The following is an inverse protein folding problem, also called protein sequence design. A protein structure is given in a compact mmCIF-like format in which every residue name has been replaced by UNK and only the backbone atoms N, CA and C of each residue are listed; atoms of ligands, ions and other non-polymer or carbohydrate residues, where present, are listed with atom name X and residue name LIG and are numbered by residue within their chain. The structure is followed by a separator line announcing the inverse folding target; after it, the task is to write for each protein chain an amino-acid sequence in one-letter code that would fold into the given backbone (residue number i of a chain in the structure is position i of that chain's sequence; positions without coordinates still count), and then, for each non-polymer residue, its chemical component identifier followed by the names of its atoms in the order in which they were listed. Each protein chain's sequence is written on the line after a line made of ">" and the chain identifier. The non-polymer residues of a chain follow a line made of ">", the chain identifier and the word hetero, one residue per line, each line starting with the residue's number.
data_IF_290698956483
#
_entry.id   IF_290698956483
#
_cell.length_a   1.000
_cell.length_b   1.000
_cell.length_c   1.000
_cell.angle_alpha   90.00
_cell.angle_beta   90.00
_cell.angle_gamma   90.00
#
_symmetry.space_group_name_H-M   'P 1'
#
loop_
_entity.id
_entity.type
_entity.pdbx_description
1 polymer ?
#
# COMPACT_ATOMS: atom_id res chain seq x y z
N UNK A 1 23.43 -17.56 14.81
CA UNK A 1 22.22 -16.42 13.51
C UNK A 1 20.86 -17.38 13.91
N UNK A 2 20.12 -16.98 14.23
CA UNK A 2 18.58 -17.79 14.52
C UNK A 2 17.30 -17.73 13.29
N UNK A 3 17.18 -19.24 12.64
CA UNK A 3 16.22 -19.03 11.85
C UNK A 3 14.99 -19.07 12.84
N UNK A 4 13.30 -18.66 12.18
CA UNK A 4 12.45 -19.14 12.22
C UNK A 4 11.58 -19.56 11.09
N UNK A 5 11.05 -20.73 11.00
CA UNK A 5 10.33 -20.98 9.82
C UNK A 5 10.81 -20.97 8.34
N UNK A 6 12.57 -21.33 8.54
CA UNK A 6 13.36 -21.73 7.41
C UNK A 6 13.92 -20.46 6.71
N UNK A 7 12.90 -18.97 7.22
CA UNK A 7 13.72 -17.43 6.72
C UNK A 7 14.76 -17.17 7.34
N UNK A 8 15.53 -16.54 6.41
CA UNK A 8 16.75 -15.92 6.92
C UNK A 8 15.91 -14.27 7.41
N UNK A 9 16.40 -14.15 8.80
CA UNK A 9 15.53 -12.62 9.71
C UNK A 9 16.88 -11.91 9.50
N UNK A 10 16.43 -10.33 8.54
CA UNK A 10 17.30 -9.49 8.65
C UNK A 10 18.04 -9.13 10.25
N UNK A 11 19.07 -8.40 10.42
CA UNK A 11 19.41 -8.22 11.73
C UNK A 11 18.67 -7.10 12.23
N UNK A 12 17.82 -6.19 11.51
CA UNK A 12 16.57 -5.25 11.81
C UNK A 12 15.41 -5.97 12.58
N UNK A 13 15.16 -6.74 11.60
CA UNK A 13 13.60 -7.45 12.10
C UNK A 13 14.04 -8.77 12.97
N UNK A 14 15.62 -8.81 13.63
CA UNK A 14 15.79 -9.53 14.64
C UNK A 14 16.01 -8.71 16.02
N UNK A 15 16.12 -7.38 15.70
CA UNK A 15 16.37 -6.75 17.16
C UNK A 15 15.29 -6.41 17.09
N UNK A 16 14.43 -6.15 16.43
CA UNK A 16 13.11 -5.67 16.91
C UNK A 16 12.24 -6.66 17.36
N UNK A 17 12.08 -8.16 16.58
CA UNK A 17 11.42 -9.31 17.55
C UNK A 17 12.02 -9.19 18.66
N UNK A 18 13.46 -9.12 19.28
CA UNK A 18 13.82 -9.04 20.74
C UNK A 18 13.60 -7.93 21.33
N UNK A 19 13.22 -6.83 20.54
CA UNK A 19 12.71 -5.87 21.81
C UNK A 19 11.44 -6.18 21.86
N UNK A 20 10.44 -6.23 21.24
CA UNK A 20 9.08 -7.37 21.25
C UNK A 20 9.50 -8.14 22.37
N UNK A 21 10.12 -9.14 22.18
CA UNK A 21 10.44 -10.03 23.49
C UNK A 21 10.62 -9.43 24.92
N UNK A 22 11.72 -8.85 24.55
CA UNK A 22 12.14 -8.26 26.35
C UNK A 22 11.09 -6.97 26.63
N UNK A 23 10.21 -6.32 25.65
CA UNK A 23 8.81 -5.91 26.44
C UNK A 23 7.73 -6.90 26.91
N UNK A 24 7.79 -8.29 26.72
CA UNK A 24 6.38 -9.08 27.29
C UNK A 24 5.59 -9.24 26.05
N UNK A 25 5.70 -8.29 25.01
CA UNK A 25 4.42 -8.49 24.22
C UNK A 25 4.30 -9.51 23.20
N UNK A 26 5.31 -10.81 23.34
CA UNK A 26 5.13 -11.81 22.60
C UNK A 26 4.44 -12.78 23.20
N UNK A 27 4.09 -13.06 23.91
CA UNK A 27 3.34 -13.70 25.30
C UNK A 27 2.15 -13.40 24.82
N UNK A 28 1.46 -12.33 25.02
CA UNK A 28 0.32 -11.90 24.52
C UNK A 28 -0.06 -12.35 22.84
N UNK A 29 1.16 -11.94 22.07
CA UNK A 29 1.06 -12.03 20.49
C UNK A 29 1.01 -13.78 19.83
N UNK A 30 1.16 -14.53 20.93
CA UNK A 30 0.94 -15.75 20.71
C UNK A 30 -0.45 -16.30 21.29
N UNK A 31 -1.10 -15.68 22.04
CA UNK A 31 -2.05 -15.96 22.38
C UNK A 31 -3.25 -15.54 21.92
N UNK A 32 -2.94 -14.08 20.57
CA UNK A 32 -4.06 -13.96 19.76
C UNK A 32 -3.49 -14.20 18.30
N UNK A 33 -2.52 -14.99 18.11
CA UNK A 33 -2.51 -15.97 16.91
C UNK A 33 -4.35 -16.71 16.68
N UNK A 34 -4.76 -16.98 15.36
CA UNK A 34 -6.36 -17.61 15.74
C UNK A 34 -5.61 -19.14 16.24
N UNK A 35 -6.60 -19.60 17.15
CA UNK A 35 -7.00 -20.99 17.74
C UNK A 35 -7.71 -21.11 16.95
N UNK A 36 -7.18 -21.91 15.60
CA UNK A 36 -7.58 -22.77 14.79
C UNK A 36 -7.96 -23.97 15.47
N UNK A 37 -9.01 -24.57 15.06
CA UNK A 37 -9.34 -25.68 16.13
C UNK A 37 -9.69 -25.89 17.73
N UNK A 38 -10.73 -25.17 18.30
CA UNK A 38 -11.51 -26.08 18.83
C UNK A 38 -13.21 -25.05 19.27
N UNK A 39 -13.99 -26.76 19.22
CA UNK A 39 -15.29 -26.24 19.01
C UNK A 39 -16.18 -25.14 20.32
N UNK A 40 -16.42 -24.24 19.68
CA UNK A 40 -17.49 -23.55 20.81
C UNK A 40 -19.13 -23.73 19.97
N UNK A 41 -19.62 -24.45 21.41
CA UNK A 41 -20.72 -24.59 21.91
C UNK A 41 -21.62 -23.53 21.64
N UNK A 42 -22.90 -22.74 21.31
CA UNK A 42 -23.91 -22.23 21.79
C UNK A 42 -23.88 -20.83 22.48
N UNK A 43 -23.85 -20.06 21.74
CA UNK A 43 -24.44 -18.56 22.36
C UNK A 43 -25.30 -18.44 20.98
N UNK A 44 -26.01 -17.60 20.65
CA UNK A 44 -26.45 -16.98 19.86
C UNK A 44 -25.85 -15.74 19.12
N UNK A 45 -25.01 -16.50 18.22
CA UNK A 45 -24.58 -15.04 17.12
C UNK A 45 -25.69 -14.52 16.46
N UNK A 46 -25.44 -13.63 16.36
CA UNK A 46 -26.49 -12.39 15.65
C UNK A 46 -25.40 -12.71 14.81
N UNK A 47 -25.54 -13.52 13.60
CA UNK A 47 -24.67 -13.58 12.19
C UNK A 47 -24.41 -12.76 11.04
N UNK A 48 -24.10 -11.32 12.07
CA UNK A 48 -23.73 -10.71 10.37
C UNK A 48 -22.91 -11.35 9.44
N UNK A 49 -23.36 -11.48 7.99
CA UNK A 49 -22.21 -12.05 7.41
C UNK A 49 -21.28 -11.69 7.23
N UNK A 50 -20.34 -13.03 7.21
CA UNK A 50 -18.53 -13.00 7.15
C UNK A 50 -18.47 -12.18 6.25
N UNK A 51 -18.86 -12.30 4.78
CA UNK A 51 -18.61 -11.48 3.79
C UNK A 51 -18.94 -10.06 3.68
N UNK A 52 -19.27 -9.57 4.74
CA UNK A 52 -19.90 -8.11 4.52
C UNK A 52 -18.72 -7.44 5.71
N UNK A 53 -18.02 -8.16 6.37
CA UNK A 53 -17.26 -7.28 7.49
C UNK A 53 -16.10 -6.57 6.77
N UNK A 54 -16.66 -5.36 7.02
CA UNK A 54 -15.70 -4.10 6.13
C UNK A 54 -13.81 -4.37 7.21
N UNK A 55 -13.48 -4.94 7.66
CA UNK A 55 -12.20 -5.09 8.48
C UNK A 55 -11.52 -6.17 8.05
N UNK A 56 -12.50 -7.28 7.21
CA UNK A 56 -11.09 -8.18 7.17
C UNK A 56 -10.64 -8.02 5.61
N UNK A 57 -9.58 -6.97 5.83
CA UNK A 57 -9.06 -6.60 5.08
C UNK A 57 -8.44 -7.18 3.60
N UNK A 58 -8.39 -7.63 2.66
CA UNK A 58 -7.76 -8.12 1.48
C UNK A 58 -6.40 -7.60 1.61
N UNK A 59 -6.20 -6.15 2.26
CA UNK A 59 -4.87 -5.24 1.95
C UNK A 59 -3.96 -5.82 3.21
N UNK A 60 -4.58 -7.00 4.16
CA UNK A 60 -3.19 -8.12 4.80
C UNK A 60 -2.74 -9.17 4.23
N UNK A 61 -2.89 -9.30 2.94
CA UNK A 61 -2.34 -9.80 2.27
C UNK A 61 -1.47 -9.43 0.91
N UNK A 62 -1.96 -8.29 0.99
CA UNK A 62 -1.18 -7.29 -0.15
C UNK A 62 0.49 -7.37 0.46
N UNK A 63 1.13 -7.83 -0.37
CA UNK A 63 2.65 -7.93 -0.16
C UNK A 63 3.39 -5.87 -0.13
N UNK A 64 4.18 -5.67 0.82
CA UNK A 64 4.53 -4.03 0.30
C UNK A 64 6.26 -4.03 -0.36
N UNK A 65 6.12 -3.27 -1.02
CA UNK A 65 7.34 -3.23 -1.59
C UNK A 65 8.57 -2.69 -0.41
N UNK A 66 9.84 -2.61 -0.65
CA UNK A 66 11.03 -2.68 -0.04
C UNK A 66 10.95 -1.81 0.82
N UNK A 67 10.85 -0.71 0.43
CA UNK A 67 10.87 0.85 0.69
C UNK A 67 9.47 0.97 1.68
N UNK A 68 8.18 0.66 1.11
CA UNK A 68 7.14 0.33 1.90
C UNK A 68 7.43 -0.30 3.12
N UNK A 69 8.31 -1.31 3.15
CA UNK A 69 8.46 -2.84 4.11
C UNK A 69 9.11 -1.78 5.24
N UNK A 70 10.43 -0.99 4.84
CA UNK A 70 11.42 -0.42 5.59
C UNK A 70 10.56 0.99 6.34
N UNK A 71 9.95 1.97 5.42
CA UNK A 71 9.44 2.84 6.09
C UNK A 71 8.13 2.00 7.32
N UNK A 72 7.27 1.44 7.06
CA UNK A 72 6.75 0.35 7.71
C UNK A 72 7.74 -0.29 9.01
N UNK A 73 8.55 -0.35 8.75
CA UNK A 73 9.37 -1.18 10.33
C UNK A 73 9.78 -0.07 11.00
N UNK A 74 10.29 1.42 10.52
CA UNK A 74 10.49 2.58 11.29
C UNK A 74 9.33 2.89 12.05
N UNK A 75 8.38 3.01 11.61
CA UNK A 75 7.03 3.26 12.25
C UNK A 75 6.73 2.30 13.45
N UNK A 76 7.06 0.90 13.23
CA UNK A 76 6.79 -0.11 13.86
C UNK A 76 7.59 -0.02 15.10
N UNK A 77 9.33 0.81 14.70
CA UNK A 77 10.19 0.90 15.85
C UNK A 77 9.89 2.15 16.55
N UNK A 78 9.45 3.11 16.06
CA UNK A 78 8.80 4.28 17.07
C UNK A 78 7.59 3.89 17.69
N UNK A 79 6.84 3.02 17.47
CA UNK A 79 5.68 3.20 17.69
C UNK A 79 5.78 2.22 19.43
N UNK A 80 6.52 1.07 19.34
CA UNK A 80 7.75 0.18 20.44
C UNK A 80 8.17 1.03 21.32
N UNK A 81 8.95 1.67 20.72
CA UNK A 81 9.97 2.79 21.46
C UNK A 81 9.31 4.42 22.34
N UNK A 82 7.80 4.34 21.94
CA UNK A 82 7.18 5.23 22.84
C UNK A 82 7.31 5.34 24.29
N UNK A 83 7.39 5.96 25.22
CA UNK A 83 7.31 6.22 26.35
C UNK A 83 6.15 6.61 26.83
N UNK A 84 4.79 7.20 26.06
CA UNK A 84 4.07 7.73 26.77
C UNK A 84 2.81 7.84 25.26
N UNK A 85 1.82 7.44 26.16
CA UNK A 85 0.37 8.34 24.64
C UNK A 85 0.51 9.25 23.97
N UNK A 86 1.25 10.54 24.88
CA UNK A 86 1.63 11.50 23.70
C UNK A 86 2.39 11.42 22.48
N UNK A 87 3.44 10.88 22.68
CA UNK A 87 4.55 10.54 22.05
C UNK A 87 3.79 9.34 20.83
N UNK A 88 3.06 8.52 21.66
CA UNK A 88 2.37 7.03 20.75
C UNK A 88 1.32 8.07 19.64
N UNK A 89 0.50 8.76 20.01
CA UNK A 89 -0.36 9.84 19.40
C UNK A 89 0.55 10.82 18.20
N UNK A 90 1.28 11.07 18.67
CA UNK A 90 2.24 11.99 17.45
C UNK A 90 2.61 11.30 16.25
N UNK A 91 3.24 9.73 16.62
CA UNK A 91 3.95 8.70 15.95
C UNK A 91 2.63 8.34 15.41
N UNK A 92 1.18 7.85 15.61
CA UNK A 92 0.12 7.86 15.07
C UNK A 92 0.06 8.50 13.55
N UNK A 93 -0.45 10.25 13.99
CA UNK A 93 -0.46 11.29 13.01
C UNK A 93 0.57 11.15 11.78
N UNK A 94 1.89 11.25 12.26
CA UNK A 94 3.57 11.23 11.36
C UNK A 94 3.03 9.80 10.63
N UNK A 95 2.07 8.99 10.90
CA UNK A 95 2.42 7.46 9.79
C UNK A 95 1.48 7.81 9.25
N UNK A 96 -0.08 7.90 9.46
CA UNK A 96 -1.30 8.37 8.84
C UNK A 96 -0.72 9.52 7.49
N UNK A 97 0.14 10.63 7.93
CA UNK A 97 0.07 11.42 7.19
C UNK A 97 1.36 11.05 5.86
N UNK A 98 2.45 10.47 6.24
CA UNK A 98 3.01 10.03 5.15
C UNK A 98 2.50 8.64 4.75
N UNK A 99 1.14 8.40 4.83
CA UNK A 99 0.73 7.34 4.05
C UNK A 99 0.80 5.47 4.30
N UNK A 100 1.47 5.62 5.43
CA UNK A 100 1.63 4.07 5.92
C UNK A 100 0.48 3.26 6.21
N UNK A 101 0.51 2.09 5.15
CA UNK A 101 -0.83 0.91 5.13
C UNK A 101 -0.86 0.67 6.68
N UNK A 102 -2.27 0.77 7.52
CA UNK A 102 -1.80 0.54 8.59
C UNK A 102 -2.10 -0.52 9.05
N UNK A 103 -2.77 -1.62 8.18
CA UNK A 103 -3.05 -2.84 8.31
C UNK A 103 -1.88 -3.98 7.40
N UNK A 104 -1.33 -3.27 6.37
CA UNK A 104 -0.29 -4.18 5.78
C UNK A 104 0.66 -4.83 6.61
N UNK A 105 1.30 -5.71 6.58
CA UNK A 105 2.23 -6.91 7.39
C UNK A 105 3.69 -6.94 7.19
N UNK A 106 4.23 -6.45 8.34
CA UNK A 106 5.55 -6.78 7.52
C UNK A 106 6.43 -7.81 7.56
N UNK A 107 7.82 -8.25 7.05
CA UNK A 107 8.40 -9.83 7.55
C UNK A 107 7.88 -10.79 8.64
N UNK A 108 7.67 -10.03 9.33
CA UNK A 108 7.68 -10.55 10.73
C UNK A 108 5.91 -10.80 10.85
N UNK A 109 5.24 -10.49 10.46
CA UNK A 109 3.51 -10.21 10.70
C UNK A 109 3.41 -9.29 11.67
N UNK A 110 3.81 -7.97 11.38
CA UNK A 110 3.43 -6.96 12.60
C UNK A 110 2.43 -6.07 12.01
N UNK A 111 1.37 -5.64 11.78
CA UNK A 111 1.02 -3.91 11.29
C UNK A 111 0.72 -3.04 11.93
N UNK A 112 1.14 -1.87 11.30
CA UNK A 112 1.43 -1.05 11.95
C UNK A 112 -0.02 -0.48 12.99
N UNK A 113 -1.44 -1.02 12.72
CA UNK A 113 -2.28 -0.80 13.44
C UNK A 113 -2.10 -1.98 15.00
N UNK A 114 -1.99 -3.10 14.85
CA UNK A 114 -1.83 -3.90 15.85
C UNK A 114 -0.32 -3.84 16.71
N UNK A 115 0.70 -3.24 16.08
CA UNK A 115 1.89 -2.78 16.81
C UNK A 115 0.94 -1.29 18.04
N UNK A 116 0.44 -0.48 17.82
CA UNK A 116 -0.17 0.41 18.13
C UNK A 116 -1.08 0.00 18.98
N UNK A 117 -2.12 -0.54 18.80
CA UNK A 117 -3.03 -1.32 19.95
C UNK A 117 -2.21 -2.10 20.93
N UNK A 118 -1.53 -2.99 20.54
CA UNK A 118 -0.43 -3.45 21.68
C UNK A 118 -0.03 -2.98 22.68
N UNK A 119 0.36 -1.68 22.27
CA UNK A 119 1.25 -0.61 23.10
C UNK A 119 0.39 -0.27 24.20
N UNK A 120 -0.89 -0.09 23.60
CA UNK A 120 -1.68 0.92 24.40
C UNK A 120 -2.65 -0.27 25.32
N UNK A 121 -2.31 -1.65 25.70
CA UNK A 121 -2.59 -2.19 26.56
C UNK A 121 -1.62 -2.23 27.82
N UNK A 122 -0.50 -1.20 27.56
CA UNK A 122 0.72 -0.90 29.41
C UNK A 122 -0.49 0.28 29.80
N UNK A 123 -0.06 0.19 30.97
CA UNK A 123 -1.26 1.25 32.26
C UNK A 123 -0.73 2.16 31.87
N UNK A 124 0.68 2.71 31.70
CA UNK A 124 1.12 4.03 30.89
C UNK A 124 1.06 4.29 30.06
N UNK A 125 -0.14 3.70 29.14
CA UNK A 125 -0.94 4.49 27.81
C UNK A 125 -2.62 4.28 27.62
N UNK A 126 -2.72 4.41 29.18
CA UNK A 126 -4.05 4.58 29.59
C UNK A 126 -4.39 5.79 29.58
N UNK A 127 -5.65 6.43 28.94
CA UNK A 127 -5.92 7.48 29.59
C UNK A 127 -6.82 7.81 28.17
N UNK A 128 -7.66 9.25 28.38
CA UNK A 128 -7.92 10.20 27.47
C UNK A 128 -7.87 10.01 25.83
N UNK A 129 -6.50 10.13 25.37
CA UNK A 129 -6.03 9.75 24.00
C UNK A 129 -5.71 8.19 23.72
N UNK A 130 -6.34 7.77 23.92
CA UNK A 130 -6.91 6.05 24.12
C UNK A 130 -7.63 6.10 22.94
N UNK A 131 -8.83 6.90 23.06
CA UNK A 131 -9.88 6.59 22.34
C UNK A 131 -9.88 7.24 20.87
N UNK A 132 -9.07 8.71 20.75
CA UNK A 132 -8.57 9.68 19.50
C UNK A 132 -7.48 8.53 19.05
N UNK A 133 -6.83 7.81 19.65
CA UNK A 133 -5.90 7.24 18.32
C UNK A 133 -6.60 5.93 17.89
N UNK A 134 -7.59 5.43 19.04
CA UNK A 134 -8.15 4.23 18.16
C UNK A 134 -9.15 4.53 16.55
N UNK A 135 -9.79 5.94 17.52
CA UNK A 135 -10.75 6.49 15.97
C UNK A 135 -9.84 6.87 14.95
N UNK A 136 -8.55 7.71 14.72
CA UNK A 136 -8.28 8.07 14.06
C UNK A 136 -7.48 6.55 13.04
N UNK A 137 -6.83 5.45 13.66
CA UNK A 137 -6.25 4.53 13.13
C UNK A 137 -8.02 3.42 12.43
N UNK A 138 -8.98 4.08 12.75
CA UNK A 138 -10.32 3.37 12.31
C UNK A 138 -11.29 3.85 11.61
N UNK A 139 -11.11 5.55 11.51
CA UNK A 139 -11.28 6.41 10.38
C UNK A 139 -10.36 5.87 9.33
N UNK A 140 -9.09 5.64 9.39
CA UNK A 140 -8.21 5.04 8.15
C UNK A 140 -7.91 3.15 7.93
N UNK A 141 -9.20 3.20 7.99
CA UNK A 141 -9.57 1.34 7.66
C UNK A 141 -8.56 0.51 8.29
N UNK A 142 -8.20 0.97 9.74
CA UNK A 142 -7.53 -0.10 10.46
C UNK A 142 -8.62 -1.30 11.23
N UNK A 143 -7.81 -2.21 10.51
CA UNK A 143 -8.54 -3.91 11.25
C UNK A 143 -8.27 -4.51 12.71
N UNK A 144 -9.05 -4.08 13.61
CA UNK A 144 -8.60 -3.76 15.36
C UNK A 144 -9.25 -5.71 15.44
N UNK A 145 -8.39 -6.79 14.92
CA UNK A 145 -8.59 -7.90 15.54
C UNK A 145 -7.78 -8.33 16.78
N UNK A 146 -7.30 -7.06 17.44
CA UNK A 146 -6.81 -7.05 18.99
C UNK A 146 -7.42 -5.81 20.16
N UNK A 147 -8.60 -6.28 20.94
CA UNK A 147 -9.76 -5.43 21.19
C UNK A 147 -9.01 -4.99 23.10
N UNK A 148 -8.13 -3.81 22.76
CA UNK A 148 -7.56 -3.23 23.88
C UNK A 148 -8.39 -2.78 24.85
N UNK A 149 -9.92 -2.14 24.86
CA UNK A 149 -10.40 -2.38 25.99
C UNK A 149 -11.97 -2.31 24.83
N UNK A 150 -12.63 -3.60 25.18
CA UNK A 150 -14.12 -3.65 24.34
C UNK A 150 -14.85 -2.59 24.60
N UNK A 151 -15.34 -1.90 25.49
CA UNK A 151 -16.07 -0.60 25.91
C UNK A 151 -15.94 0.63 25.00
N UNK A 152 -13.67 0.86 24.86
CA UNK A 152 -13.58 2.20 24.00
C UNK A 152 -13.74 1.66 22.37
N UNK A 153 -13.01 -0.06 21.99
CA UNK A 153 -13.06 -0.12 20.86
C UNK A 153 -14.84 -0.41 20.21
N UNK A 154 -15.61 -1.11 21.21
CA UNK A 154 -17.27 -0.72 20.30
C UNK A 154 -17.87 0.30 20.28
N UNK A 155 -17.51 1.24 21.04
CA UNK A 155 -18.02 2.43 21.15
C UNK A 155 -17.51 3.43 19.63
N UNK A 156 -16.09 3.65 19.59
CA UNK A 156 -15.38 4.14 18.55
C UNK A 156 -15.87 3.36 17.12
N UNK A 157 -16.21 1.64 17.14
CA UNK A 157 -16.52 1.65 16.53
C UNK A 157 -17.86 1.41 15.64
N UNK A 158 -18.89 1.82 16.45
CA UNK A 158 -20.27 2.10 16.42
C UNK A 158 -20.08 3.89 15.43
N UNK A 159 -19.36 4.61 15.94
CA UNK A 159 -19.21 5.89 15.51
C UNK A 159 -18.69 5.92 14.27
N UNK A 160 -17.56 5.15 14.40
CA UNK A 160 -16.57 5.05 12.55
C UNK A 160 -17.23 4.66 11.46
N UNK A 161 -18.13 3.85 12.04
CA UNK A 161 -18.95 2.75 10.75
C UNK A 161 -19.50 3.15 9.91
N UNK A 162 -20.58 4.13 9.95
CA UNK A 162 -21.14 4.64 9.34
C UNK A 162 -20.61 5.83 8.52
N UNK A 163 -19.59 6.32 8.72
CA UNK A 163 -18.36 6.89 8.06
C UNK A 163 -17.56 6.19 6.85
N UNK A 164 -16.99 4.82 7.89
CA UNK A 164 -16.52 3.91 6.73
C UNK A 164 -16.99 3.30 5.67
N UNK A 165 -18.42 3.11 6.17
CA UNK A 165 -19.32 2.61 4.81
C UNK A 165 -19.63 3.72 3.91
N UNK A 166 -19.87 4.87 4.36
CA UNK A 166 -19.74 5.71 3.73
C UNK A 166 -19.48 6.47 2.28
N UNK A 167 -17.96 6.26 3.00
CA UNK A 167 -16.87 6.02 2.13
C UNK A 167 -16.25 5.13 1.26
N UNK A 168 -16.91 3.87 1.46
CA UNK A 168 -16.27 2.87 1.06
C UNK A 168 -17.52 2.22 -0.33
N UNK A 169 -19.03 3.27 0.19
CA UNK A 169 -19.95 2.99 -0.58
C UNK A 169 -19.32 4.12 -2.36
N UNK A 170 -18.52 5.46 -1.73
CA UNK A 170 -18.42 6.47 -2.52
C UNK A 170 -17.05 5.89 -3.37
N UNK A 171 -16.73 4.91 -3.15
CA UNK A 171 -15.45 4.47 -4.02
C UNK A 171 -15.88 3.29 -4.65
N UNK A 172 -16.99 2.70 -3.88
CA UNK A 172 -17.44 1.30 -5.32
C UNK A 172 -18.42 2.10 -6.28
N UNK A 173 -19.14 3.34 -5.96
CA UNK A 173 -19.63 4.24 -7.19
C UNK A 173 -18.53 4.48 -7.84
N UNK A 174 -17.08 4.69 -7.35
CA UNK A 174 -15.75 5.54 -8.57
C UNK A 174 -15.99 4.36 -9.30
N UNK A 175 -15.76 3.45 -8.62
CA UNK A 175 -15.10 2.20 -9.51
C UNK A 175 -16.55 1.54 -10.55
N UNK A 176 -17.79 1.87 -9.74
CA UNK A 176 -18.85 1.10 -11.18
C UNK A 176 -18.79 2.44 -11.99
N UNK A 177 -18.86 3.78 -12.05
CA UNK A 177 -19.00 4.54 -13.00
C UNK A 177 -17.42 4.87 -14.00
N UNK A 178 -16.63 4.15 -13.53
CA UNK A 178 -15.16 3.88 -14.40
C UNK A 178 -15.18 2.87 -15.06
N UNK A 179 -16.48 1.64 -14.89
CA UNK A 179 -16.63 0.24 -15.76
C UNK A 179 -17.42 0.82 -17.08
N UNK A 180 -16.58 -0.17 -18.20
CA UNK A 180 -17.33 0.58 -19.33
C UNK A 180 -17.79 -1.42 -19.42
N UNK A 181 -17.25 -2.29 -19.05
CA UNK A 181 -18.18 -3.68 -19.13
C UNK A 181 -17.50 -4.68 -17.82
N UNK A 182 -18.64 -4.82 -17.05
CA UNK A 182 -18.31 -5.90 -15.97
C UNK A 182 -18.87 -4.92 -14.47
N UNK A 183 -18.75 -5.35 -13.64
CA UNK A 183 -19.14 -5.01 -12.39
C UNK A 183 -17.56 -4.73 -11.42
N UNK A 184 -17.84 -4.02 -10.31
CA UNK A 184 -17.01 -3.84 -9.05
C UNK A 184 -17.11 -4.76 -8.04
N UNK A 185 -16.75 -6.01 -7.79
CA UNK A 185 -16.78 -7.19 -6.68
C UNK A 185 -16.41 -6.49 -5.41
N UNK A 186 -15.40 -6.45 -5.17
CA UNK A 186 -14.74 -5.71 -3.60
C UNK A 186 -13.86 -3.97 -4.04
N UNK A 187 -14.09 -3.13 -2.60
CA UNK A 187 -13.64 -2.14 -2.34
C UNK A 187 -13.32 -2.48 -1.09
N UNK A 188 -11.53 -1.53 -0.72
CA UNK A 188 -11.10 -1.74 0.63
C UNK A 188 -10.12 -0.50 0.84
N UNK A 189 -9.97 0.15 1.98
CA UNK A 189 -9.06 1.17 2.42
C UNK A 189 -8.63 0.90 3.12
N UNK A 190 -6.83 1.08 2.93
CA UNK A 190 -5.35 1.40 3.96
C UNK A 190 -5.31 2.45 3.54
N UNK A 191 -5.59 3.49 5.15
CA UNK A 191 -4.88 4.99 5.22
C UNK A 191 -5.60 5.67 3.70
N UNK A 192 -4.41 6.18 2.95
CA UNK A 192 -4.49 7.22 1.97
C UNK A 192 -4.43 6.28 0.75
N UNK A 193 -4.66 4.28 0.94
CA UNK A 193 -4.61 4.01 -0.54
C UNK A 193 -6.11 2.41 -0.82
N UNK A 194 -6.33 2.48 -1.83
CA UNK A 194 -7.46 1.67 -1.50
C UNK A 194 -6.63 0.22 -2.56
N UNK A 195 -8.07 -0.38 -2.43
CA UNK A 195 -7.81 -2.15 -3.30
C UNK A 195 -9.11 -2.15 -3.81
N UNK A 196 -9.57 -2.07 -4.98
CA UNK A 196 -10.51 -2.24 -5.65
C UNK A 196 -10.40 -3.54 -6.53
N UNK A 197 -11.51 -4.55 -6.58
CA UNK A 197 -11.96 -5.96 -7.52
C UNK A 197 -12.64 -6.14 -8.12
N UNK A 198 -12.50 -6.14 -9.41
CA UNK A 198 -13.53 -6.13 -10.40
C UNK A 198 -13.99 -7.91 -10.88
N UNK A 199 -15.13 -7.96 -11.85
CA UNK A 199 -15.40 -9.08 -12.42
C UNK A 199 -14.27 -9.83 -13.23
N UNK A 200 -13.86 -10.83 -13.46
CA UNK A 200 -12.76 -11.52 -14.50
C UNK A 200 -12.59 -10.72 -15.78
N UNK A 201 -13.92 -10.53 -16.47
CA UNK A 201 -13.49 -9.77 -17.76
C UNK A 201 -13.69 -8.64 -17.87
N UNK A 202 -13.31 -7.50 -16.66
CA UNK A 202 -13.67 -6.50 -16.72
C UNK A 202 -12.87 -5.54 -17.35
N UNK A 203 -13.73 -4.31 -17.86
CA UNK A 203 -13.18 -3.38 -18.59
C UNK A 203 -13.00 -2.29 -18.06
N UNK A 204 -12.40 -1.21 -17.60
CA UNK A 204 -11.86 -0.32 -16.66
C UNK A 204 -11.34 1.23 -17.25
N UNK A 205 -11.89 1.96 -17.05
CA UNK A 205 -11.27 3.72 -17.23
C UNK A 205 -10.36 3.87 -16.32
N UNK A 206 -9.33 3.42 -15.56
CA UNK A 206 -8.41 3.36 -14.10
C UNK A 206 -8.06 4.74 -14.62
N UNK A 207 -8.14 5.70 -15.18
CA UNK A 207 -8.00 6.93 -14.95
C UNK A 207 -9.11 7.92 -14.10
N UNK A 208 -10.16 7.27 -14.55
CA UNK A 208 -11.52 7.82 -13.54
C UNK A 208 -11.38 7.03 -12.28
N UNK A 209 -11.16 6.11 -12.16
CA UNK A 209 -10.73 4.97 -10.86
C UNK A 209 -9.78 6.01 -10.09
N UNK A 210 -8.63 6.24 -10.51
CA UNK A 210 -7.88 7.11 -9.83
C UNK A 210 -7.82 8.86 -9.22
N UNK A 211 -8.97 9.22 -10.02
CA UNK A 211 -9.53 10.87 -9.79
C UNK A 211 -10.41 10.58 -8.98
N UNK A 212 -11.09 9.78 -9.25
CA UNK A 212 -12.61 9.55 -8.16
C UNK A 212 -11.96 9.11 -7.13
N UNK A 213 -10.95 8.60 -6.78
CA UNK A 213 -10.14 8.07 -5.27
C UNK A 213 -9.58 9.63 -4.98
N UNK A 214 -8.92 9.96 -5.71
CA UNK A 214 -8.23 11.65 -5.17
C UNK A 214 -9.53 12.38 -4.73
N UNK A 215 -10.96 12.70 -5.33
CA UNK A 215 -11.94 13.32 -4.85
C UNK A 215 -11.97 13.02 -3.73
N UNK A 216 -12.14 11.56 -3.25
CA UNK A 216 -12.49 11.33 -2.12
C UNK A 216 -11.54 11.33 -1.03
N UNK A 217 -10.40 11.79 -0.92
CA UNK A 217 -9.28 12.86 -0.38
C UNK A 217 -8.13 11.27 -0.06
N UNK A 218 -8.02 10.07 -0.96
CA UNK A 218 -6.85 9.09 -1.21
C UNK A 218 -6.57 9.62 -1.95
N UNK A 219 -5.06 9.15 -2.76
CA UNK A 219 -4.14 9.32 -3.43
C UNK A 219 -3.66 10.38 -3.70
N UNK A 220 -3.13 11.24 -2.83
CA UNK A 220 -2.79 12.35 -2.83
C UNK A 220 -1.67 13.07 -3.67
N UNK A 221 -0.77 11.75 -4.64
CA UNK A 221 -0.35 12.28 -5.08
C UNK A 221 1.76 12.68 -4.50
N UNK A 222 1.36 12.81 -3.50
CA UNK A 222 2.65 13.30 -2.51
C UNK A 222 3.35 12.10 -2.13
N UNK A 223 3.04 10.81 -2.10
CA UNK A 223 3.46 9.88 -1.07
C UNK A 223 3.99 8.54 -1.89
N UNK A 224 5.67 8.51 -1.90
CA UNK A 224 6.06 7.17 -2.34
C UNK A 224 5.19 5.47 -1.91
N UNK A 225 4.34 5.99 -1.46
CA UNK A 225 3.53 4.54 -0.18
C UNK A 225 2.34 4.29 -0.75
N UNK A 226 1.85 5.19 -1.90
CA UNK A 226 0.57 5.34 -1.67
C UNK A 226 0.17 3.75 -2.90
N UNK A 227 0.71 3.32 -3.26
CA UNK A 227 0.49 2.09 -4.48
C UNK A 227 -1.23 1.68 -4.45
N UNK A 228 -2.09 1.76 -5.36
CA UNK A 228 -3.33 1.16 -5.01
C UNK A 228 -3.29 0.41 -5.81
N UNK A 229 -4.04 -1.02 -5.86
CA UNK A 229 -4.30 -1.85 -6.50
C UNK A 229 -5.54 -2.26 -6.87
N UNK A 230 -5.95 -2.69 -8.28
CA UNK A 230 -6.84 -2.68 -9.07
C UNK A 230 -6.57 -4.30 -9.44
N UNK A 231 -7.45 -4.87 -9.23
CA UNK A 231 -7.20 -6.44 -9.46
C UNK A 231 -8.85 -6.78 -10.38
N UNK A 232 -7.88 -7.09 -11.55
CA UNK A 232 -9.27 -8.26 -12.55
C UNK A 232 -8.91 -9.29 -12.98
N UNK A 233 -10.02 -10.08 -12.76
CA UNK A 233 -9.80 -11.25 -12.41
C UNK A 233 -8.81 -12.03 -11.69
N UNK A 234 -7.85 -12.91 -12.00
CA UNK A 234 -6.24 -13.63 -11.08
C UNK A 234 -5.22 -12.45 -11.13
N UNK A 235 -5.33 -11.49 -12.33
CA UNK A 235 -4.81 -10.21 -12.54
C UNK A 235 -4.63 -9.07 -11.18
N UNK A 236 -3.95 -8.79 -10.78
CA UNK A 236 -3.70 -7.21 -10.19
C UNK A 236 -2.62 -6.30 -10.67
N UNK A 237 -2.77 -5.32 -10.21
CA UNK A 237 -2.02 -4.02 -10.87
C UNK A 237 -1.77 -2.98 -9.80
N UNK A 238 -0.78 -2.84 -10.04
CA UNK A 238 -0.16 -1.48 -8.99
C UNK A 238 -0.21 -0.03 -9.66
N UNK A 239 -1.32 0.62 -9.13
CA UNK A 239 -0.75 2.03 -9.63
C UNK A 239 -0.63 3.33 -8.56
N UNK A 240 0.69 4.08 -8.90
CA UNK A 240 0.75 5.27 -7.94
C UNK A 240 0.60 6.91 -8.87
N UNK A 241 0.12 7.73 -7.66
CA UNK A 241 -0.27 8.75 -8.38
C UNK A 241 1.25 9.71 -8.08
N UNK A 242 1.69 10.03 -9.09
CA UNK A 242 2.78 11.24 -8.84
C UNK A 242 2.69 12.98 -8.80
N UNK A 243 3.36 13.23 -8.52
CA UNK A 243 3.13 14.73 -7.73
C UNK A 243 2.34 15.84 -8.45
N UNK A 244 2.57 15.44 -10.24
CA UNK A 244 2.01 16.14 -11.21
C UNK A 244 0.75 15.56 -11.54
N UNK A 245 0.21 14.71 -10.70
CA UNK A 245 -0.80 14.49 -11.12
C UNK A 245 -0.96 12.82 -11.89
N UNK A 246 0.29 12.69 -12.57
CA UNK A 246 0.25 11.37 -13.48
C UNK A 246 0.06 9.86 -12.89
N UNK A 247 -0.15 9.02 -13.37
CA UNK A 247 -0.74 7.86 -13.07
C UNK A 247 0.27 6.84 -13.40
N UNK A 248 1.05 6.42 -12.37
CA UNK A 248 2.23 5.47 -12.93
C UNK A 248 1.80 3.98 -12.72
N UNK A 249 2.00 3.21 -13.26
CA UNK A 249 1.94 1.51 -13.50
C UNK A 249 3.23 1.38 -12.80
N UNK A 250 3.52 0.92 -11.99
CA UNK A 250 4.56 0.36 -11.55
C UNK A 250 4.99 -1.04 -11.14
N UNK A 251 4.22 -1.85 -11.14
CA UNK A 251 3.97 -3.28 -11.04
C UNK A 251 2.82 -4.12 -11.57
N UNK A 252 3.10 -5.39 -11.73
CA UNK A 252 1.88 -5.81 -11.48
C UNK A 252 2.03 -7.68 -10.86
N UNK A 253 0.94 -8.12 -10.97
CA UNK A 253 0.82 -9.77 -10.01
C UNK A 253 2.20 -10.69 -11.31
N UNK A 254 2.35 -11.31 -10.70
CA UNK A 254 3.38 -12.88 -11.31
C UNK A 254 2.48 -13.56 -12.41
N UNK A 255 3.02 -13.65 -13.53
CA UNK A 255 2.41 -14.41 -14.76
C UNK A 255 0.75 -13.84 -15.32
N UNK A 256 1.19 -12.23 -14.92
CA UNK A 256 -0.44 -11.31 -15.79
C UNK A 256 0.14 -10.54 -16.33
N UNK A 257 -1.07 -10.50 -17.23
CA UNK A 257 -0.98 -9.19 -18.22
C UNK A 257 -2.33 -8.36 -18.26
N UNK A 258 -2.04 -7.33 -18.89
CA UNK A 258 -3.65 -6.56 -19.22
C UNK A 258 -2.98 -5.55 -20.44
N UNK A 259 -4.33 -5.11 -21.33
CA UNK A 259 -4.05 -4.05 -22.19
C UNK A 259 -4.13 -3.34 -21.22
N UNK A 260 -3.89 -1.76 -22.03
CA UNK A 260 -3.72 -0.51 -21.80
C UNK A 260 -3.98 0.10 -23.40
N UNK A 261 -5.30 0.62 -23.71
CA UNK A 261 -5.84 1.11 -24.60
C UNK A 261 -5.62 2.57 -24.45
N UNK A 262 -4.96 3.40 -25.67
CA UNK A 262 -4.49 4.89 -25.31
C UNK A 262 -5.39 5.58 -26.41
N UNK A 263 -6.19 6.59 -26.33
CA UNK A 263 -6.43 6.87 -27.70
C UNK A 263 -5.82 8.14 -27.74
N UNK A 264 -5.57 8.33 -29.26
CA UNK A 264 -4.74 9.28 -30.34
C UNK A 264 -5.66 9.47 -31.07
N UNK A 265 -4.66 10.65 -32.00
CA UNK A 265 -5.77 11.51 -32.81
C UNK A 265 -5.55 10.58 -34.40
N UNK A 266 -5.28 9.13 -34.47
CA UNK A 266 -5.23 8.40 -35.44
C UNK A 266 -5.95 6.89 -34.63
N UNK A 267 -6.92 7.01 -33.84
CA UNK A 267 -7.51 6.28 -33.27
C UNK A 267 -7.23 5.28 -31.92
N UNK A 268 -7.80 4.42 -31.65
CA UNK A 268 -7.14 3.48 -30.41
C UNK A 268 -5.84 2.76 -30.01
N UNK A 269 -4.65 3.15 -29.70
CA UNK A 269 -3.48 2.57 -29.45
C UNK A 269 -3.50 1.36 -28.19
N UNK A 270 -3.27 -0.17 -28.71
CA UNK A 270 -3.39 -1.04 -27.59
C UNK A 270 -1.78 -1.19 -27.29
N UNK A 271 -1.68 -1.30 -25.84
CA UNK A 271 -0.60 -1.79 -25.53
C UNK A 271 -0.69 -2.96 -24.55
N UNK A 272 0.33 -4.13 -24.69
CA UNK A 272 0.01 -5.03 -23.83
C UNK A 272 1.02 -4.88 -22.60
N UNK A 273 0.63 -4.95 -21.32
CA UNK A 273 1.72 -5.32 -20.20
C UNK A 273 1.64 -6.31 -19.93
N UNK A 274 2.48 -6.84 -19.63
CA UNK A 274 2.63 -8.42 -18.70
C UNK A 274 4.06 -8.56 -18.37
N UNK A 275 4.38 -9.59 -17.61
CA UNK A 275 4.86 -10.20 -16.24
C UNK A 275 6.04 -10.40 -17.23
N UNK A 276 7.30 -10.60 -17.44
CA UNK A 276 8.67 -11.14 -18.08
C UNK A 276 8.64 -12.34 -17.20
N UNK A 277 8.45 -13.37 -17.45
CA UNK A 277 8.68 -14.73 -16.82
C UNK A 277 10.05 -15.05 -16.90
N UNK A 278 10.64 -14.53 -18.36
CA UNK A 278 12.88 -15.09 -18.31
C UNK A 278 13.15 -13.94 -17.23
N UNK A 279 12.85 -12.76 -17.15
CA UNK A 279 13.60 -11.52 -15.96
C UNK A 279 12.41 -11.38 -15.14
N UNK A 280 12.34 -12.04 -13.70
CA UNK A 280 11.32 -11.56 -13.21
C UNK A 280 11.02 -10.27 -12.39
N UNK A 281 12.28 -9.32 -12.34
CA UNK A 281 12.47 -8.33 -12.52
C UNK A 281 11.56 -6.69 -13.14
N UNK A 282 11.22 -7.26 -14.58
CA UNK A 282 10.82 -6.69 -15.68
C UNK A 282 9.70 -6.70 -16.22
N UNK A 283 9.01 -5.81 -16.41
CA UNK A 283 7.79 -6.05 -17.25
C UNK A 283 7.75 -5.29 -18.46
N UNK A 284 7.37 -6.29 -19.94
CA UNK A 284 7.57 -6.02 -20.93
C UNK A 284 5.91 -5.24 -20.99
N UNK A 285 6.23 -3.82 -22.33
CA UNK A 285 5.37 -3.47 -22.88
C UNK A 285 5.74 -3.59 -24.60
N UNK A 286 4.87 -4.17 -25.08
CA UNK A 286 4.42 -3.93 -26.53
C UNK A 286 3.10 -3.70 -26.99
N UNK A 287 3.53 -3.00 -28.49
CA UNK A 287 2.29 -2.08 -29.33
C UNK A 287 1.72 -3.22 -29.97
N UNK A 288 -0.36 -3.58 -29.81
CA UNK A 288 -0.02 -4.37 -31.18
C UNK A 288 -0.20 -4.03 -32.16
N UNK A 289 -0.73 -2.91 -32.43
CA UNK A 289 -0.62 -2.02 -34.17
C UNK A 289 1.20 -0.77 -33.99
N UNK A 290 2.12 -2.13 -34.56
CA UNK A 290 3.22 -0.86 -34.80
C UNK A 290 3.30 -0.01 -36.01
N UNK A 291 2.92 -0.58 -37.09
CA UNK A 291 2.29 0.44 -38.18
C UNK A 291 1.78 1.83 -37.85
N UNK A 292 0.84 1.86 -36.43
CA UNK A 292 0.07 2.96 -36.01
C UNK A 292 1.30 3.67 -35.43
N UNK A 293 1.43 2.88 -34.57
CA UNK A 293 2.91 3.73 -33.71
C UNK A 293 3.80 4.56 -33.90
N UNK A 294 4.48 4.08 -35.27
CA UNK A 294 5.28 4.52 -36.15
C UNK A 294 4.95 5.92 -36.67
N UNK A 295 3.38 5.58 -37.00
CA UNK A 295 2.82 6.98 -37.57
C UNK A 295 2.67 8.09 -36.75
N UNK A 296 2.43 7.65 -35.47
CA UNK A 296 2.13 8.58 -34.22
C UNK A 296 3.54 9.42 -33.95
N UNK A 297 4.30 8.16 -33.99
CA UNK A 297 5.66 8.99 -33.85
C UNK A 297 6.48 10.02 -35.22
N UNK A 298 5.99 9.78 -36.27
CA UNK A 298 6.22 10.64 -37.28
C UNK A 298 5.64 11.78 -37.09
N UNK A 299 4.66 11.90 -36.89
CA UNK A 299 3.26 13.15 -36.34
C UNK A 299 4.07 14.14 -35.38
N UNK A 300 4.70 13.53 -34.55
CA UNK A 300 5.30 13.85 -33.50
C UNK A 300 4.26 14.14 -32.46
N UNK A 301 3.17 12.85 -32.08
CA UNK A 301 2.04 12.92 -30.95
C UNK A 301 2.81 12.70 -29.70
N UNK A 302 2.78 13.18 -28.47
CA UNK A 302 2.54 12.73 -27.25
C UNK A 302 1.86 11.72 -26.80
N UNK A 303 1.63 10.24 -26.93
CA UNK A 303 0.71 9.16 -26.88
C UNK A 303 1.00 8.93 -25.26
N UNK A 304 -0.10 9.03 -24.56
CA UNK A 304 -0.59 8.76 -23.19
C UNK A 304 -0.50 9.61 -22.30
N UNK A 305 -0.38 10.88 -22.94
CA UNK A 305 -0.21 12.35 -21.90
C UNK A 305 -0.96 11.96 -20.63
N UNK A 306 -0.19 11.80 -19.01
CA UNK A 306 -0.48 11.35 -17.56
C UNK A 306 -0.32 10.32 -17.50
N UNK A 307 -0.30 9.15 -18.32
CA UNK A 307 0.21 7.91 -17.60
C UNK A 307 2.02 7.73 -18.12
N UNK A 308 2.45 6.89 -16.91
CA UNK A 308 3.98 6.51 -17.21
C UNK A 308 3.53 4.62 -16.36
N UNK A 309 4.97 4.09 -17.45
CA UNK A 309 5.27 2.81 -16.50
C UNK A 309 6.31 2.53 -16.20
N UNK A 310 6.84 2.16 -14.73
CA UNK A 310 7.97 2.15 -14.07
C UNK A 310 8.41 3.55 -14.23
N UNK A 311 7.76 4.51 -14.16
CA UNK A 311 8.51 6.38 -14.55
C UNK A 311 8.61 6.98 -15.73
N UNK A 312 8.72 5.51 -16.51
CA UNK A 312 9.33 6.13 -17.76
C UNK A 312 7.87 6.66 -18.24
N UNK A 313 7.97 7.43 -19.79
CA UNK A 313 6.86 7.88 -20.38
C UNK A 313 6.74 6.44 -21.20
N UNK A 314 5.36 6.25 -22.02
CA UNK A 314 4.72 5.45 -22.63
C UNK A 314 5.44 5.14 -23.65
N UNK A 315 5.91 6.34 -24.33
CA UNK A 315 7.22 6.35 -25.32
C UNK A 315 8.70 5.78 -25.18
N UNK A 316 9.02 6.18 -23.75
CA UNK A 316 10.45 5.20 -23.30
C UNK A 316 10.37 3.99 -23.05
N UNK A 317 8.75 3.55 -22.39
CA UNK A 317 8.51 1.89 -21.85
C UNK A 317 8.50 1.66 -23.24
N UNK A 318 7.94 1.54 -24.15
CA UNK A 318 7.75 1.09 -25.66
C UNK A 318 8.71 0.87 -26.61
N UNK A 319 10.19 1.82 -26.53
CA UNK A 319 11.36 1.96 -27.35
C UNK A 319 11.90 1.14 -26.49
N UNK A 320 12.12 0.93 -24.88
CA UNK A 320 12.68 -0.54 -24.42
C UNK A 320 12.07 -1.54 -24.49
N UNK A 321 10.85 -1.44 -24.67
CA UNK A 321 10.17 -2.94 -24.39
C UNK A 321 10.06 -3.02 -22.97
N UNK A 322 10.27 -3.09 -22.26
CA UNK A 322 10.09 -2.93 -21.05
C UNK A 322 10.25 -1.97 -19.59
N UNK A 323 10.00 -2.11 -18.29
CA UNK A 323 10.41 -1.59 -17.46
C UNK A 323 10.65 -2.00 -16.51
N UNK A 324 11.22 -1.63 -15.01
CA UNK A 324 11.93 -2.48 -14.08
C UNK A 324 10.31 -2.28 -12.82
N UNK A 325 10.33 -3.59 -12.39
CA UNK A 325 9.27 -3.46 -11.35
C UNK A 325 9.85 -2.60 -10.56
N UNK A 326 9.16 -1.74 -9.84
CA UNK A 326 9.28 -0.92 -8.17
C UNK A 326 8.37 -0.94 -7.37
N UNK A 327 7.07 -1.45 -7.60
CA UNK A 327 6.47 -1.62 -6.80
C UNK A 327 6.40 -3.16 -5.95
N UNK A 328 5.29 -3.57 -5.45
CA UNK A 328 5.22 -4.94 -4.55
C UNK A 328 5.64 -6.36 -4.96
N UNK A 329 5.57 -6.68 -5.59
CA UNK A 329 6.53 -7.77 -6.07
C UNK A 329 7.42 -8.02 -7.31
N UNK A 330 8.23 -6.40 -6.99
CA UNK A 330 9.67 -6.26 -7.15
C UNK A 330 10.46 -6.55 -6.15
N UNK A 331 11.59 -7.40 -6.72
CA UNK A 331 12.64 -8.00 -5.24
C UNK A 331 13.58 -6.92 -5.08
N UNK A 332 13.34 -7.37 -3.46
CA UNK A 332 14.28 -7.08 -2.29
C UNK A 332 15.85 -6.44 -2.95
N UNK A 333 16.13 -7.28 -3.86
CA UNK A 333 18.00 -7.19 -4.11
C UNK A 333 18.09 -6.37 -5.64
N UNK A 334 16.86 -5.82 -6.22
CA UNK A 334 16.59 -5.35 -7.23
C UNK A 334 17.03 -3.80 -7.16
N UNK A 335 18.31 -3.67 -6.66
CA UNK A 335 18.45 -1.64 -6.74
C UNK A 335 18.74 -1.27 -8.37
N UNK A 336 17.84 -0.30 -8.08
CA UNK A 336 17.93 0.27 -9.14
C UNK A 336 18.99 0.82 -9.61
N UNK A 337 19.51 0.71 -10.52
CA UNK A 337 20.83 1.28 -11.06
C UNK A 337 20.99 2.68 -11.04
N UNK A 338 20.19 3.42 -10.85
CA UNK A 338 19.69 4.94 -10.87
C UNK A 338 20.23 5.20 -9.32
N UNK A 339 21.37 5.91 -9.22
CA UNK A 339 21.73 6.28 -8.25
C UNK A 339 21.14 7.69 -8.62
N UNK A 340 20.42 7.90 -7.04
CA UNK A 340 19.77 9.29 -6.97
C UNK A 340 21.14 10.07 -6.19
N UNK A 341 21.83 10.63 -6.68
CA UNK A 341 22.58 12.09 -5.54
C UNK A 341 21.88 12.61 -4.91
N UNK A 342 21.33 12.84 -3.46
CA UNK A 342 21.29 14.08 -3.06
C UNK A 342 22.65 14.97 -2.85
N UNK A 343 22.12 15.76 -3.65
CA UNK A 343 23.33 17.18 -3.09
C UNK A 343 22.86 17.86 -2.04
N UNK A 344 23.05 17.89 -1.12
CA UNK A 344 23.28 18.62 -0.27
C UNK A 344 24.22 19.66 -0.06
N UNK A 345 23.55 20.92 -1.16
CA UNK A 345 23.93 22.20 -0.97
C UNK A 345 23.30 23.01 0.37
N UNK A 346 24.41 22.73 1.52
CA UNK A 346 24.68 23.69 2.50
C UNK A 346 25.68 24.16 3.07
N UNK A 347 26.10 25.56 2.17
CA UNK A 347 27.08 26.64 2.70
C UNK A 347 28.18 26.38 3.37
N UNK A 348 29.58 26.63 3.50
CA UNK A 348 30.33 27.19 4.04
C UNK A 348 30.06 27.61 4.93
N UNK A 349 31.04 27.06 6.34
CA UNK A 349 31.80 27.88 7.46
C UNK A 349 33.41 27.81 6.85
N UNK A 350 33.45 28.51 6.68
CA UNK A 350 35.26 29.04 6.54
C UNK A 350 35.80 27.86 8.59
N UNK A 351 36.50 27.48 8.49
CA UNK A 351 38.11 27.85 9.18
C UNK A 351 39.60 27.43 8.23
N UNK A 352 40.23 28.22 7.96
CA UNK A 352 40.94 28.48 8.12
C UNK A 352 41.94 27.94 8.97
N UNK A 353 42.84 27.48 9.21
CA UNK A 353 43.88 27.26 10.09
C UNK A 353 44.99 26.77 9.62
N UNK A 354 46.38 27.32 9.02
CA UNK A 354 47.15 26.90 8.84
C UNK A 354 47.86 26.07 9.75
N UNK A 355 48.83 25.32 9.50
CA UNK A 355 49.94 25.01 10.56
C UNK A 355 51.09 23.85 10.14
N UNK A 356 52.03 24.21 9.03
CA UNK A 356 53.00 23.34 8.89
C UNK A 356 53.51 22.97 9.87
N UNK A 357 53.96 21.20 10.04
CA UNK A 357 55.91 20.87 9.94
C UNK A 357 56.12 19.82 8.94
#
# INVERSE_FOLDING_TARGET
>A
MKKINGKRLSSKTLKAIKLIAKEGLLLNLIKAAPIANKKISKLPVLSYPEELNPFRSALCRTRLSEYENMKLNEFLEKAIAAENIDKLSKIVDEALDLGIRVNARNEGGFSFANVTMFKMYRDEFKGNKQEDIIRKLALNGADFNVQVDKKITKKVQKEIEPQIYSLLKKLREVGENATIEGTVENVEIDNKTFYMEFSHSCIVDVAKVIEGAKNLGLSKGDLNLDGNIIKIGEGEVEVKTGKDGKRNYVDISDNSAFTVTLCTSLGELNLMVYHDTGDYHQVQVEVEDEEMWNELQKIGEIVGKGCLFGGMSVKEAVEKGSFTRCGRWGNPNSKSSETFSWVNKLKDNKTTSVGRA
#
